data_IF_770519124293
#
_entry.id   IF_770519124293
#
_cell.length_a   1.000
_cell.length_b   1.000
_cell.length_c   1.000
_cell.angle_alpha   90.00
_cell.angle_beta   90.00
_cell.angle_gamma   90.00
#
_symmetry.space_group_name_H-M   'P 1'
#
loop_
_entity.id
_entity.type
_entity.pdbx_description
1 polymer ?
#
# COMPACT_ATOMS: atom_id res chain seq x y z
N UNK A 1 -3.12 -10.15 -9.91
CA UNK A 1 -2.21 -11.09 -10.42
C UNK A 1 -1.82 -12.12 -9.79
N UNK A 2 -1.88 -13.10 -10.55
CA UNK A 2 -1.66 -14.65 -10.14
C UNK A 2 -0.65 -15.26 -9.82
N UNK A 3 0.64 -14.45 -10.37
CA UNK A 3 1.36 -15.33 -10.89
C UNK A 3 2.81 -14.82 -9.86
N UNK A 4 3.51 -15.24 -8.67
CA UNK A 4 4.63 -15.10 -7.99
C UNK A 4 5.97 -14.96 -9.03
N UNK A 5 6.47 -13.86 -9.57
CA UNK A 5 7.32 -13.99 -10.57
C UNK A 5 8.45 -14.16 -9.28
N UNK A 6 9.88 -14.71 -9.73
CA UNK A 6 11.03 -15.34 -9.34
C UNK A 6 11.71 -14.64 -8.45
N UNK A 7 11.56 -12.78 -8.67
CA UNK A 7 11.82 -11.58 -7.95
C UNK A 7 10.82 -11.37 -6.70
N UNK A 8 9.94 -11.84 -6.43
CA UNK A 8 8.93 -11.27 -5.63
C UNK A 8 9.17 -11.75 -4.42
N UNK A 9 9.83 -13.23 -4.33
CA UNK A 9 10.73 -14.18 -2.97
C UNK A 9 11.40 -12.72 -2.34
N UNK A 10 12.16 -12.27 -3.04
CA UNK A 10 13.38 -10.87 -2.87
C UNK A 10 12.73 -9.66 -2.17
N UNK A 11 11.73 -9.53 -3.41
CA UNK A 11 10.97 -7.81 -2.85
C UNK A 11 9.10 -8.15 -3.33
N UNK A 12 8.83 -7.37 -2.73
CA UNK A 12 7.25 -6.97 -2.89
C UNK A 12 7.09 -5.52 -2.87
N UNK A 13 6.75 -4.93 -3.55
CA UNK A 13 6.52 -3.28 -3.59
C UNK A 13 5.24 -3.02 -2.95
N UNK A 14 4.50 -3.87 -3.47
CA UNK A 14 2.75 -3.68 -2.71
C UNK A 14 2.38 -2.33 -3.69
N UNK A 15 2.78 -1.75 -4.37
CA UNK A 15 2.24 -0.82 -5.39
C UNK A 15 1.05 -1.79 -5.88
N UNK A 16 -0.46 -0.78 -5.34
CA UNK A 16 -1.24 -0.97 -6.06
C UNK A 16 -1.41 -0.44 -7.94
N UNK A 17 -3.01 -1.13 -8.45
CA UNK A 17 -2.85 -0.47 -9.53
C UNK A 17 -2.86 1.23 -9.84
N UNK A 18 -3.92 1.54 -8.59
CA UNK A 18 -3.52 2.81 -8.44
C UNK A 18 -2.66 3.61 -8.88
N UNK A 19 -1.66 2.87 -7.90
CA UNK A 19 0.11 3.48 -7.20
C UNK A 19 0.71 3.74 -8.50
N UNK A 20 0.85 2.41 -9.34
CA UNK A 20 1.71 1.96 -10.16
C UNK A 20 1.53 3.38 -11.12
N UNK A 21 0.39 4.19 -11.56
CA UNK A 21 0.80 5.09 -12.77
C UNK A 21 0.95 6.43 -12.26
N UNK A 22 1.20 6.51 -10.66
CA UNK A 22 1.52 7.82 -10.29
C UNK A 22 2.72 7.28 -9.94
N UNK A 23 3.71 6.08 -9.60
CA UNK A 23 4.92 5.58 -9.14
C UNK A 23 5.56 5.88 -10.82
N UNK A 24 5.37 5.11 -11.88
CA UNK A 24 6.26 4.94 -12.95
C UNK A 24 6.56 6.90 -13.94
N UNK A 25 5.76 7.74 -13.03
CA UNK A 25 5.93 9.20 -13.40
C UNK A 25 6.60 9.48 -12.89
N UNK A 26 6.57 9.12 -11.27
CA UNK A 26 7.70 9.90 -10.60
C UNK A 26 8.90 9.58 -10.54
N UNK A 27 9.04 8.08 -10.51
CA UNK A 27 10.36 7.63 -10.93
C UNK A 27 11.17 8.01 -12.33
N UNK A 28 10.81 7.30 -13.38
CA UNK A 28 11.00 7.17 -14.36
C UNK A 28 11.19 8.12 -15.64
N UNK A 29 12.44 8.66 -15.93
CA UNK A 29 12.50 9.86 -16.86
C UNK A 29 12.26 9.62 -17.94
N UNK A 30 11.86 10.76 -18.57
CA UNK A 30 11.19 10.87 -20.01
C UNK A 30 11.50 10.38 -21.35
N UNK A 31 12.63 9.81 -21.09
CA UNK A 31 13.21 8.77 -22.67
C UNK A 31 12.46 7.56 -22.45
N UNK A 32 11.70 6.78 -20.89
CA UNK A 32 10.87 5.77 -21.12
C UNK A 32 9.56 5.96 -21.63
N UNK A 33 9.08 7.33 -21.32
CA UNK A 33 7.89 7.80 -22.13
C UNK A 33 8.20 7.71 -23.91
N UNK A 34 9.33 8.38 -23.99
CA UNK A 34 9.90 8.31 -26.14
C UNK A 34 9.54 7.11 -26.22
N UNK A 35 10.38 6.04 -25.41
CA UNK A 35 10.37 4.50 -25.71
C UNK A 35 8.93 4.01 -26.18
N UNK A 36 8.00 4.20 -24.96
CA UNK A 36 6.94 3.82 -24.61
C UNK A 36 5.65 4.65 -25.06
N UNK A 37 5.01 5.41 -25.86
CA UNK A 37 4.49 6.56 -26.21
C UNK A 37 2.90 6.29 -25.62
N UNK A 38 2.65 4.89 -25.87
CA UNK A 38 1.69 4.27 -25.81
C UNK A 38 1.48 4.01 -23.99
N UNK A 39 1.79 4.99 -22.99
CA UNK A 39 1.98 4.51 -21.79
C UNK A 39 1.30 5.66 -21.16
N UNK A 40 1.15 6.90 -21.71
CA UNK A 40 0.89 8.10 -21.32
C UNK A 40 -0.22 8.30 -21.98
N UNK A 41 -1.06 9.78 -22.30
CA UNK A 41 -1.71 10.58 -22.68
C UNK A 41 -1.16 11.48 -23.25
N UNK A 42 -1.01 11.84 -24.64
CA UNK A 42 0.07 13.44 -24.98
C UNK A 42 -0.55 14.28 -24.26
N UNK A 43 -1.79 14.86 -23.52
CA UNK A 43 -2.38 15.71 -23.06
C UNK A 43 -1.36 16.08 -22.36
N UNK A 44 -1.43 14.70 -21.26
CA UNK A 44 -0.58 15.44 -19.85
C UNK A 44 1.05 14.98 -20.04
N UNK A 45 1.56 15.03 -21.15
CA UNK A 45 2.76 14.79 -21.76
C UNK A 45 4.11 16.08 -20.46
N UNK A 46 3.52 17.40 -20.13
CA UNK A 46 4.12 18.14 -18.89
C UNK A 46 4.37 17.41 -17.82
N UNK A 47 3.61 16.51 -17.42
CA UNK A 47 3.43 15.77 -16.04
C UNK A 47 3.73 14.31 -16.27
N UNK A 48 4.25 14.01 -17.09
CA UNK A 48 4.55 12.20 -17.38
C UNK A 48 5.98 12.38 -17.27
N UNK A 49 6.37 11.36 -17.14
CA UNK A 49 7.79 10.64 -16.60
C UNK A 49 8.79 11.87 -16.18
N UNK A 50 8.41 12.69 -14.92
CA UNK A 50 9.24 13.36 -14.20
C UNK A 50 10.17 12.97 -13.39
N UNK A 51 10.38 11.76 -13.25
CA UNK A 51 11.44 11.25 -12.38
C UNK A 51 12.61 10.97 -13.27
N UNK A 52 13.91 10.61 -12.88
CA UNK A 52 15.45 10.50 -13.00
C UNK A 52 16.06 8.88 -13.14
N UNK A 53 15.06 8.07 -13.62
CA UNK A 53 15.68 6.72 -13.32
C UNK A 53 15.21 5.92 -14.66
N UNK A 54 16.01 5.10 -15.11
CA UNK A 54 15.76 4.24 -16.46
C UNK A 54 15.25 2.79 -15.89
N UNK A 55 14.37 2.14 -16.39
CA UNK A 55 14.29 0.94 -16.01
C UNK A 55 15.33 -0.02 -15.94
N UNK A 56 16.43 -0.37 -16.72
CA UNK A 56 16.92 -0.99 -16.84
C UNK A 56 18.11 -0.64 -15.50
N UNK A 57 18.17 0.44 -15.44
CA UNK A 57 19.02 0.77 -13.86
C UNK A 57 18.68 -0.02 -12.54
N UNK A 58 20.05 -0.02 -12.03
CA UNK A 58 20.04 -0.88 -10.87
C UNK A 58 19.43 -0.13 -9.54
N UNK A 59 18.51 -0.91 -9.20
CA UNK A 59 17.67 -0.26 -7.96
C UNK A 59 17.80 -0.47 -6.43
N UNK A 60 17.64 0.35 -5.63
CA UNK A 60 17.92 0.13 -4.10
C UNK A 60 17.82 -1.70 -3.50
N UNK A 61 17.46 -2.41 -4.75
CA UNK A 61 17.23 -3.65 -3.88
C UNK A 61 18.01 -4.24 -4.74
N UNK A 62 19.17 -4.96 -4.04
CA UNK A 62 19.93 -5.86 -5.01
C UNK A 62 19.49 -7.37 -5.58
N UNK A 63 19.90 -6.89 -6.83
CA UNK A 63 19.90 -7.91 -7.98
C UNK A 63 18.16 -7.16 -8.98
N UNK A 64 18.04 -6.52 -8.67
CA UNK A 64 16.64 -5.70 -9.15
C UNK A 64 16.95 -4.42 -9.99
N UNK A 65 16.60 -4.96 -11.64
CA UNK A 65 16.30 -3.02 -11.88
C UNK A 65 14.83 -2.67 -11.23
N UNK A 66 15.29 -0.97 -12.00
CA UNK A 66 14.12 -0.33 -11.13
C UNK A 66 12.65 -0.67 -11.85
N UNK A 67 12.81 -1.09 -13.14
CA UNK A 67 11.87 -1.60 -14.20
C UNK A 67 10.85 -3.08 -12.85
N UNK A 68 11.64 -3.75 -12.53
CA UNK A 68 10.94 -5.23 -11.72
C UNK A 68 10.58 -4.46 -10.28
N UNK A 69 11.35 -3.63 -9.86
CA UNK A 69 11.50 -3.03 -8.49
C UNK A 69 10.13 -2.29 -8.15
N UNK A 70 9.69 -2.00 -9.09
CA UNK A 70 8.66 -0.68 -9.15
C UNK A 70 6.84 -1.80 -9.51
N UNK A 71 7.69 -2.83 -10.86
CA UNK A 71 6.28 -3.66 -10.96
C UNK A 71 6.02 -3.99 -10.33
N UNK A 72 6.35 -5.05 -8.97
CA UNK A 72 6.43 -6.18 -8.51
C UNK A 72 4.95 -5.75 -8.19
N UNK A 73 4.34 -7.02 -8.48
CA UNK A 73 2.86 -7.16 -7.93
C UNK A 73 1.98 -6.93 -6.33
N UNK A 74 0.87 -6.80 -6.61
CA UNK A 74 0.02 -6.69 -5.31
C UNK A 74 0.04 -8.16 -4.66
N UNK A 75 0.50 -8.70 -3.46
CA UNK A 75 0.31 -9.62 -3.20
C UNK A 75 -0.89 -10.42 -3.28
N UNK A 76 -1.36 -11.51 -3.08
CA UNK A 76 -3.22 -12.37 -3.74
C UNK A 76 -2.83 -12.42 -1.94
N UNK A 77 -4.13 -12.14 -0.93
CA UNK A 77 -4.78 -12.68 0.55
C UNK A 77 -5.60 -13.82 0.18
N UNK A 78 -5.62 -14.52 -0.87
CA UNK A 78 -6.74 -15.76 -1.03
C UNK A 78 -6.28 -16.69 -0.05
N UNK A 79 -5.03 -16.63 -0.05
CA UNK A 79 -4.91 -18.26 0.98
C UNK A 79 -5.12 -17.63 2.31
N UNK A 80 -4.40 -16.75 2.82
CA UNK A 80 -4.73 -15.90 4.28
C UNK A 80 -6.54 -15.91 4.48
N UNK A 81 -7.20 -15.38 3.53
CA UNK A 81 -8.87 -15.04 3.75
C UNK A 81 -9.20 -16.17 3.87
N UNK A 82 -8.97 -17.08 2.58
CA UNK A 82 -10.05 -18.51 2.92
C UNK A 82 -9.51 -19.41 4.12
N UNK A 83 -8.55 -19.40 4.90
CA UNK A 83 -8.04 -19.62 6.10
C UNK A 83 -8.80 -18.99 7.31
N UNK A 84 -8.95 -17.90 7.15
CA UNK A 84 -9.83 -17.00 8.23
C UNK A 84 -11.44 -17.26 8.05
N UNK A 85 -11.75 -17.00 7.06
CA UNK A 85 -12.63 -17.14 6.98
C UNK A 85 -13.54 -18.53 7.13
N UNK A 86 -12.99 -19.48 7.13
CA UNK A 86 -13.01 -21.20 7.72
C UNK A 86 -13.37 -21.47 8.96
N UNK A 87 -12.38 -20.72 10.01
CA UNK A 87 -12.44 -20.95 10.87
C UNK A 87 -12.31 -19.57 11.79
N UNK A 88 -12.54 -18.41 11.65
CA UNK A 88 -13.12 -17.51 12.23
C UNK A 88 -13.91 -15.95 11.82
N UNK A 89 -15.02 -16.38 10.70
CA UNK A 89 -15.74 -15.89 9.83
C UNK A 89 -16.68 -14.63 10.85
N UNK A 90 -16.98 -15.20 11.94
CA UNK A 90 -17.58 -14.42 12.72
C UNK A 90 -17.07 -12.89 13.92
N UNK A 91 -16.04 -13.52 13.77
CA UNK A 91 -14.85 -12.43 14.26
C UNK A 91 -14.17 -11.26 13.59
N UNK A 92 -14.48 -11.74 12.11
CA UNK A 92 -14.17 -10.26 10.90
C UNK A 92 -15.70 -9.87 10.81
N UNK A 93 -15.37 -8.22 11.51
CA UNK A 93 -15.79 -7.23 11.73
C UNK A 93 -15.76 -6.21 10.14
N UNK A 94 -14.73 -6.13 9.68
CA UNK A 94 -14.62 -5.37 8.45
C UNK A 94 -12.82 -5.63 7.47
N UNK A 95 -13.11 -5.63 6.74
CA UNK A 95 -12.35 -6.03 5.62
C UNK A 95 -11.74 -4.71 4.50
N UNK A 96 -10.42 -4.19 4.55
CA UNK A 96 -10.52 -2.98 3.70
C UNK A 96 -8.98 -3.48 3.31
N UNK A 97 -8.78 -3.76 1.74
CA UNK A 97 -8.05 -3.29 0.83
C UNK A 97 -7.27 -2.30 0.98
N UNK A 98 -6.55 -1.49 1.25
CA UNK A 98 -5.62 0.08 0.92
C UNK A 98 -5.21 0.24 -0.26
N UNK A 99 -6.09 0.20 -1.36
CA UNK A 99 -5.42 0.61 -2.63
C UNK A 99 -6.79 1.42 -2.94
N UNK A 100 -6.23 2.86 -3.85
CA UNK A 100 -7.20 4.02 -3.95
C UNK A 100 -7.84 4.14 -3.21
N UNK A 101 -7.07 5.37 -2.15
CA UNK A 101 -7.66 6.14 -0.82
C UNK A 101 -6.32 5.86 0.22
N UNK A 102 -5.72 5.18 0.14
CA UNK A 102 -4.49 4.78 0.76
C UNK A 102 -4.68 4.10 2.21
N UNK A 103 -4.03 5.23 3.37
CA UNK A 103 -4.69 4.49 4.44
C UNK A 103 -5.85 5.29 4.91
N UNK A 104 -6.00 6.15 4.37
CA UNK A 104 -7.74 6.72 4.32
C UNK A 104 -9.06 6.21 4.46
N UNK A 105 -8.86 4.89 3.68
CA UNK A 105 -10.00 4.23 2.42
C UNK A 105 -11.26 3.68 3.88
N UNK A 106 -10.71 3.31 4.66
CA UNK A 106 -11.52 2.86 6.14
C UNK A 106 -12.58 4.20 6.21
N UNK A 107 -12.18 5.43 5.72
CA UNK A 107 -13.51 6.05 6.13
C UNK A 107 -14.60 6.44 5.18
N UNK A 108 -15.20 5.82 4.18
CA UNK A 108 -15.86 5.04 3.37
C UNK A 108 -16.80 3.92 3.64
N UNK A 109 -16.25 3.20 4.64
CA UNK A 109 -17.18 1.90 5.38
C UNK A 109 -17.35 2.38 6.85
N UNK A 110 -16.87 3.20 7.37
CA UNK A 110 -17.38 3.53 9.06
C UNK A 110 -18.61 4.82 9.09
N UNK A 111 -18.80 4.56 9.97
CA UNK A 111 -20.02 5.60 10.42
C UNK A 111 -20.35 5.82 11.98
N UNK A 112 -19.96 6.98 12.87
CA UNK A 112 -19.87 7.10 13.94
C UNK A 112 -18.95 6.15 14.68
N UNK A 113 -17.68 5.98 13.99
CA UNK A 113 -16.30 5.81 14.63
C UNK A 113 -15.18 5.75 14.00
N UNK A 114 -13.62 6.34 14.82
CA UNK A 114 -12.81 7.16 14.66
C UNK A 114 -12.02 5.65 14.73
N UNK A 115 -11.24 6.00 13.70
CA UNK A 115 -10.16 5.17 13.41
C UNK A 115 -8.49 5.34 13.73
N UNK A 116 -7.83 4.72 14.84
CA UNK A 116 -6.44 5.55 15.32
C UNK A 116 -5.79 4.17 14.80
N UNK A 117 -4.67 4.68 13.80
CA UNK A 117 -3.38 3.76 13.18
C UNK A 117 -2.16 4.64 13.83
N UNK A 118 -1.79 3.63 14.52
CA UNK A 118 -0.26 4.29 14.56
C UNK A 118 0.88 3.92 15.22
N UNK A 119 0.87 2.38 15.07
CA UNK A 119 1.30 1.29 14.38
C UNK A 119 2.05 1.19 13.15
N UNK A 120 2.49 1.80 12.64
CA UNK A 120 2.66 1.54 10.80
C UNK A 120 3.89 0.32 10.79
N UNK A 121 3.84 -0.57 9.41
CA UNK A 121 5.33 -0.74 8.78
C UNK A 121 6.13 0.05 8.74
N UNK A 122 7.21 -0.29 8.53
CA UNK A 122 8.43 0.27 7.81
C UNK A 122 7.81 0.67 6.47
N UNK A 123 8.40 1.92 5.89
CA UNK A 123 7.97 2.70 4.67
C UNK A 123 8.74 1.58 4.26
N UNK A 124 7.93 1.07 2.72
CA UNK A 124 8.90 0.22 1.65
C UNK A 124 9.91 1.16 0.53
N UNK A 125 10.90 1.03 0.23
CA UNK A 125 11.83 1.53 -0.44
C UNK A 125 11.10 2.16 -1.52
N UNK A 126 10.16 1.40 -2.52
CA UNK A 126 9.88 1.93 -3.29
C UNK A 126 8.85 3.52 -2.84
N UNK A 127 8.03 3.39 -1.92
CA UNK A 127 7.48 4.75 -1.58
C UNK A 127 8.24 5.82 -0.78
N UNK A 128 9.26 5.30 -0.29
CA UNK A 128 10.56 6.38 0.23
C UNK A 128 11.16 7.07 -0.97
N UNK A 129 11.06 6.51 -2.28
CA UNK A 129 11.70 6.69 -3.53
C UNK A 129 10.93 8.07 -3.78
N UNK A 130 9.48 7.37 -3.97
CA UNK A 130 8.55 8.81 -4.45
C UNK A 130 8.57 9.61 -3.64
N UNK A 131 8.29 9.37 -2.30
CA UNK A 131 8.57 10.89 -1.35
C UNK A 131 9.76 11.81 -1.83
N UNK A 132 11.19 11.25 -2.27
CA UNK A 132 12.32 11.70 -2.58
C UNK A 132 12.12 12.38 -3.68
N UNK A 133 11.19 12.17 -4.80
CA UNK A 133 10.56 12.98 -6.44
C UNK A 133 10.13 14.19 -5.85
N UNK A 134 9.57 14.02 -4.31
CA UNK A 134 9.01 15.39 -3.95
C UNK A 134 7.32 15.62 -3.49
N UNK A 135 7.32 14.10 -3.76
CA UNK A 135 5.32 14.04 -3.12
C UNK A 135 5.32 14.31 -1.78
N UNK A 136 4.46 14.95 -1.43
CA UNK A 136 4.35 15.45 0.51
C UNK A 136 4.14 14.02 1.35
N UNK A 137 4.69 13.65 2.51
CA UNK A 137 4.04 12.56 3.44
C UNK A 137 2.85 12.35 3.15
N UNK A 138 1.65 13.39 3.48
CA UNK A 138 0.23 13.56 3.52
C UNK A 138 -0.25 12.77 2.62
N UNK A 139 -0.11 13.43 1.88
CA UNK A 139 -0.43 12.54 -0.22
C UNK A 139 -0.37 11.45 -0.30
N UNK A 140 1.39 10.89 0.33
CA UNK A 140 1.43 9.52 0.01
C UNK A 140 0.53 8.30 0.34
N UNK A 141 0.24 8.66 2.19
CA UNK A 141 -0.53 8.08 3.16
C UNK A 141 -2.06 8.18 2.37
N UNK A 142 -2.36 8.96 1.71
CA UNK A 142 -3.74 9.60 1.34
C UNK A 142 -4.11 8.56 0.07
N UNK A 143 -2.56 8.11 -1.03
CA UNK A 143 -2.06 7.97 -2.23
C UNK A 143 -2.30 6.14 -2.44
N UNK A 144 -1.16 6.04 -1.33
CA UNK A 144 -0.49 4.55 -1.45
C UNK A 144 -0.74 4.14 -0.03
N UNK A 145 -0.67 2.40 -0.43
CA UNK A 145 -0.82 1.46 1.09
C UNK A 145 0.53 1.90 2.43
N UNK A 146 2.03 2.43 2.09
CA UNK A 146 2.53 2.67 2.85
C UNK A 146 3.14 1.56 3.79
N UNK A 147 3.21 -0.22 2.95
CA UNK A 147 3.73 -0.90 3.74
C UNK A 147 2.39 -1.86 3.85
N UNK A 148 1.00 -1.09 4.16
CA UNK A 148 0.39 -2.02 4.93
C UNK A 148 -1.27 -2.02 4.29
N UNK A 149 -1.18 -3.42 3.01
CA UNK A 149 -2.55 -3.29 1.99
C UNK A 149 -3.84 -3.84 2.62
N UNK A 150 -3.65 -5.07 3.13
CA UNK A 150 -5.14 -5.65 3.93
C UNK A 150 -5.00 -5.22 5.50
N UNK A 151 -6.16 -4.51 5.17
CA UNK A 151 -6.68 -4.35 6.87
C UNK A 151 -7.99 -5.40 7.32
N UNK A 152 -7.64 -6.40 8.72
CA UNK A 152 -8.73 -6.70 8.96
C UNK A 152 -9.63 -6.39 10.41
N UNK A 153 -10.43 -5.89 10.52
CA UNK A 153 -11.34 -5.10 11.85
C UNK A 153 -11.78 -6.57 12.33
N UNK A 154 -11.74 -6.09 13.80
CA UNK A 154 -11.52 -8.00 14.90
C UNK A 154 -11.25 -7.14 16.18
N UNK A 155 -11.74 -8.27 17.13
CA UNK A 155 -11.38 -8.23 18.39
C UNK A 155 -9.91 -8.66 18.75
N UNK A 156 -9.24 -8.27 19.67
CA UNK A 156 -7.65 -8.18 20.18
C UNK A 156 -7.90 -9.81 20.43
N UNK A 157 -8.48 -10.63 20.89
CA UNK A 157 -8.20 -12.15 21.06
C UNK A 157 -7.91 -12.30 19.29
N UNK A 158 -8.91 -12.57 18.81
CA UNK A 158 -9.21 -12.75 17.26
C UNK A 158 -7.57 -12.27 16.52
N UNK A 159 -7.51 -11.08 16.44
CA UNK A 159 -6.23 -10.61 16.29
C UNK A 159 -5.15 -11.43 15.74
N UNK A 160 -4.61 -11.83 17.25
CA UNK A 160 -3.73 -12.92 18.03
C UNK A 160 -3.47 -14.09 17.08
N UNK A 161 -4.44 -14.57 16.77
CA UNK A 161 -5.09 -15.47 16.31
C UNK A 161 -4.39 -15.74 14.23
N UNK A 162 -5.40 -14.36 13.92
CA UNK A 162 -5.24 -14.27 12.77
C UNK A 162 -3.58 -13.83 12.33
N UNK A 163 -3.06 -13.79 13.33
CA UNK A 163 -1.67 -12.79 12.68
C UNK A 163 -0.59 -14.05 12.99
N UNK A 164 -1.01 -14.74 13.24
CA UNK A 164 -0.14 -16.07 13.61
C UNK A 164 -0.25 -17.06 12.31
N UNK A 165 -2.26 -16.95 11.45
CA UNK A 165 -2.25 -17.78 10.77
C UNK A 165 -1.78 -17.19 9.08
N UNK A 166 -1.58 -15.46 9.22
CA UNK A 166 -0.88 -14.47 8.20
C UNK A 166 0.73 -15.20 8.01
N UNK A 167 1.38 -15.38 9.15
CA UNK A 167 3.11 -15.86 9.52
C UNK A 167 2.85 -17.35 9.00
N UNK A 168 1.75 -18.09 8.94
CA UNK A 168 1.77 -19.50 8.58
C UNK A 168 1.56 -19.44 6.65
N UNK A 169 1.27 -18.50 6.12
CA UNK A 169 1.23 -17.68 4.74
C UNK A 169 2.15 -17.36 4.36
N UNK A 170 3.10 -16.98 5.28
CA UNK A 170 4.27 -15.99 4.96
C UNK A 170 4.17 -14.31 4.48
N UNK A 171 2.97 -14.11 5.50
CA UNK A 171 2.60 -12.26 5.59
C UNK A 171 2.50 -11.96 7.13
N UNK A 172 3.68 -10.96 6.91
CA UNK A 172 4.18 -9.95 7.76
C UNK A 172 2.37 -9.40 8.25
N UNK A 173 2.22 -9.62 9.65
CA UNK A 173 0.85 -8.96 9.78
C UNK A 173 0.99 -8.75 11.66
N UNK A 174 0.34 -7.23 11.99
CA UNK A 174 0.45 -6.51 13.05
C UNK A 174 -0.90 -5.68 13.51
N UNK A 175 -0.81 -5.83 14.97
CA UNK A 175 -2.09 -5.03 15.43
C UNK A 175 -1.14 -3.31 14.86
N UNK A 176 -2.40 -2.62 14.21
CA UNK A 176 -1.87 -1.55 13.25
C UNK A 176 -2.49 -0.02 13.89
N UNK A 177 -3.74 -0.49 14.52
CA UNK A 177 -4.23 0.50 15.41
C UNK A 177 -5.08 -0.03 16.32
N UNK A 178 -6.14 0.82 16.67
CA UNK A 178 -7.79 0.83 17.48
C UNK A 178 -8.96 1.32 16.57
N UNK A 179 -10.35 0.95 17.18
CA UNK A 179 -11.21 1.71 16.75
C UNK A 179 -11.78 2.54 18.16
N UNK A 180 -12.41 2.99 17.99
CA UNK A 180 -12.92 4.21 19.54
C UNK A 180 -14.34 4.78 18.54
N UNK A 181 -15.08 4.63 19.77
CA UNK A 181 -17.12 5.17 19.14
C UNK A 181 -16.32 7.08 18.88
N UNK A 182 -17.52 7.25 18.32
CA UNK A 182 -17.00 9.19 17.75
C UNK A 182 -18.45 9.54 17.27
N UNK A 183 -18.75 10.76 16.96
CA UNK A 183 -19.91 11.19 16.75
C UNK A 183 -19.87 11.40 14.92
N UNK A 184 -18.92 10.89 14.29
CA UNK A 184 -18.71 10.97 12.95
C UNK A 184 -17.53 10.01 12.54
N UNK A 185 -17.60 9.73 10.74
CA UNK A 185 -16.64 9.18 10.53
C UNK A 185 -15.16 9.82 10.72
N UNK A 186 -14.06 9.19 11.72
CA UNK A 186 -12.73 9.82 11.76
C UNK A 186 -11.79 8.74 11.64
N UNK A 187 -10.59 9.27 10.82
CA UNK A 187 -9.26 8.62 10.51
C UNK A 187 -8.45 9.35 10.99
N UNK A 188 -7.14 8.89 12.25
CA UNK A 188 -6.18 9.37 12.43
C UNK A 188 -5.35 8.81 12.21
N UNK A 189 -3.72 9.15 11.33
CA UNK A 189 -3.00 8.07 11.05
C UNK A 189 -2.09 9.03 11.98
N UNK A 190 -0.82 8.66 12.50
CA UNK A 190 0.33 8.56 13.55
C UNK A 190 1.58 7.68 13.28
N UNK A 191 2.21 8.72 12.37
CA UNK A 191 2.92 8.63 11.42
C UNK A 191 4.49 8.92 11.49
N UNK A 192 5.37 8.15 11.50
CA UNK A 192 7.32 9.17 11.73
C UNK A 192 7.05 10.27 11.29
N UNK A 193 6.30 10.61 9.95
CA UNK A 193 6.67 12.27 9.31
C UNK A 193 5.03 12.94 9.84
N UNK A 194 4.43 12.57 10.71
CA UNK A 194 3.37 13.53 11.25
C UNK A 194 2.17 13.15 11.29
N UNK A 195 1.33 13.26 12.12
CA UNK A 195 -0.40 13.28 12.68
C UNK A 195 -1.25 13.40 11.34
N UNK A 196 -1.15 12.92 10.55
CA UNK A 196 -2.84 13.06 9.46
C UNK A 196 -4.28 13.17 9.90
N UNK A 197 -5.04 13.58 9.79
CA UNK A 197 -6.09 13.44 10.04
C UNK A 197 -7.58 13.39 8.69
N UNK A 198 -8.52 12.80 8.91
CA UNK A 198 -9.52 13.10 7.63
C UNK A 198 -10.87 12.58 8.35
N UNK A 199 -11.87 13.41 8.38
CA UNK A 199 -13.10 13.10 9.12
C UNK A 199 -14.27 13.41 7.72
N UNK A 200 -15.75 12.96 8.05
CA UNK A 200 -17.16 13.36 7.22
C UNK A 200 -18.07 13.26 7.79
#
# INVERSE_FOLDING_TARGET
SYGQCEWEDRYNSGIGSNGLTSARHDIFDFSVGQSFPETYDPIIEAFAYLGRYKLTQASPVEGLDMGKFVLSPTRTYLPLMKKVFEKMRSSVHGLVHCTGGGQFKCIKFIDQLKVIKDNFFEVPPVFDLIMKSGTEAEEMYRTFNMGHRLEIYTDEKSAKEMMKMAGDCGIDARVVGYCETSDKAEVELKTPFGTFKKEV
#
